data_IF_473410940421
#
_entry.id   IF_473410940421
#
_cell.length_a   1.000
_cell.length_b   1.000
_cell.length_c   1.000
_cell.angle_alpha   90.00
_cell.angle_beta   90.00
_cell.angle_gamma   90.00
#
_symmetry.space_group_name_H-M   'P 1'
#
loop_
_entity.id
_entity.type
_entity.pdbx_description
1 polymer ?
#
# COMPACT_ATOMS: atom_id res chain seq x y z
N UNK A 1 19.21 -0.55 -12.63
CA UNK A 1 18.03 0.40 -12.92
C UNK A 1 17.29 0.81 -11.70
N UNK A 2 17.45 1.39 -10.58
CA UNK A 2 17.22 1.92 -9.10
C UNK A 2 16.32 3.10 -8.95
N UNK A 3 15.42 3.49 -8.35
CA UNK A 3 14.44 4.91 -7.65
C UNK A 3 14.08 4.23 -6.22
N UNK A 4 14.74 5.14 -5.52
CA UNK A 4 14.16 5.22 -4.74
C UNK A 4 13.04 6.81 -4.10
N UNK A 5 12.01 6.09 -3.45
CA UNK A 5 10.66 7.11 -2.92
C UNK A 5 10.67 7.19 -1.42
N UNK A 6 10.01 8.09 -0.63
CA UNK A 6 9.78 8.11 0.64
C UNK A 6 8.56 7.47 0.47
N UNK A 7 8.16 6.32 1.59
CA UNK A 7 6.91 5.96 2.13
C UNK A 7 6.07 7.54 2.20
N UNK A 8 4.59 7.12 1.85
CA UNK A 8 3.73 8.26 1.84
C UNK A 8 3.35 8.34 3.50
N UNK A 9 2.81 9.66 4.23
CA UNK A 9 2.12 9.88 5.38
C UNK A 9 3.43 9.39 6.50
N UNK A 10 2.66 9.51 7.81
CA UNK A 10 3.59 9.41 9.30
C UNK A 10 2.76 8.83 10.18
N UNK A 11 3.41 8.05 11.07
CA UNK A 11 2.26 7.10 11.63
C UNK A 11 1.90 6.04 11.33
N UNK A 12 0.86 5.67 11.82
CA UNK A 12 0.30 4.37 11.78
C UNK A 12 -0.62 3.79 10.24
N UNK A 13 -0.95 5.46 9.42
CA UNK A 13 -1.46 5.49 8.80
C UNK A 13 -0.01 5.17 6.84
N UNK A 14 1.02 5.18 7.47
CA UNK A 14 1.99 4.85 6.40
C UNK A 14 1.99 3.18 6.23
N UNK A 15 2.05 2.36 7.46
CA UNK A 15 1.95 1.24 7.82
C UNK A 15 1.00 1.05 6.93
N UNK A 16 -0.59 0.95 7.09
CA UNK A 16 -1.62 1.01 5.93
C UNK A 16 -1.41 1.42 4.55
N UNK A 17 -0.87 2.48 4.74
CA UNK A 17 -0.47 2.68 3.17
C UNK A 17 0.37 1.86 2.50
N UNK A 18 1.48 1.69 2.61
CA UNK A 18 2.73 0.79 2.46
C UNK A 18 2.15 -0.87 2.57
N UNK A 19 1.05 -1.49 3.35
CA UNK A 19 -0.02 -2.53 3.15
C UNK A 19 -0.95 -2.11 2.12
N UNK A 20 -1.66 -1.14 1.72
CA UNK A 20 -2.13 -1.22 0.49
C UNK A 20 -1.30 -1.04 -0.79
N UNK A 21 0.12 -0.71 -0.66
CA UNK A 21 1.18 -0.63 -1.99
C UNK A 21 1.40 -2.54 -2.40
N UNK A 22 1.84 -3.07 -0.98
CA UNK A 22 1.93 -4.82 -0.94
C UNK A 22 0.84 -5.47 -1.69
N UNK A 23 -0.64 -5.31 -1.00
CA UNK A 23 -1.15 -5.74 -1.71
C UNK A 23 -1.72 -5.80 -3.09
N UNK A 24 -1.78 -4.62 -3.47
CA UNK A 24 -1.71 -3.78 -5.22
C UNK A 24 -1.11 -4.48 -6.27
N UNK A 25 0.47 -4.72 -5.37
CA UNK A 25 1.32 -5.30 -6.12
C UNK A 25 1.91 -6.36 -5.99
N UNK A 26 1.29 -7.46 -4.78
CA UNK A 26 1.97 -8.58 -4.34
C UNK A 26 3.36 -8.70 -4.33
N UNK A 27 3.32 -7.68 -3.49
CA UNK A 27 4.63 -7.78 -2.42
C UNK A 27 4.47 -7.77 -0.29
N UNK A 28 5.34 -7.90 0.22
CA UNK A 28 5.49 -8.07 1.51
C UNK A 28 6.06 -6.75 2.57
N UNK A 29 5.06 -6.12 2.95
CA UNK A 29 6.17 -5.01 3.59
C UNK A 29 7.01 -5.24 5.03
N UNK A 30 8.48 -5.52 4.29
CA UNK A 30 9.29 -5.51 5.50
C UNK A 30 9.65 -4.92 6.74
N UNK A 31 8.65 -5.02 7.63
CA UNK A 31 8.97 -4.51 8.99
C UNK A 31 9.66 -5.25 10.41
N UNK A 32 10.76 -5.20 10.76
CA UNK A 32 11.49 -4.86 11.82
C UNK A 32 10.36 -5.74 13.17
N UNK A 33 9.05 -4.69 13.33
CA UNK A 33 7.99 -4.99 14.22
C UNK A 33 6.97 -6.24 14.01
N UNK A 34 6.95 -7.27 13.08
CA UNK A 34 6.75 -8.44 12.36
C UNK A 34 8.03 -9.40 12.34
N UNK A 35 9.24 -8.95 12.83
CA UNK A 35 10.34 -9.91 12.35
C UNK A 35 11.36 -9.69 11.26
N UNK A 36 10.34 -9.24 10.35
CA UNK A 36 11.24 -9.21 8.55
C UNK A 36 12.13 -8.40 8.86
N UNK A 37 13.42 -8.73 8.45
CA UNK A 37 14.75 -7.42 8.21
C UNK A 37 15.05 -7.64 6.63
N UNK A 38 15.87 -6.23 6.44
CA UNK A 38 16.07 -6.41 5.14
C UNK A 38 16.71 -7.59 4.49
N UNK A 39 17.99 -7.89 5.33
CA UNK A 39 19.02 -9.07 4.86
C UNK A 39 18.48 -10.26 4.71
N UNK A 40 17.12 -10.94 4.86
CA UNK A 40 16.50 -12.14 5.01
C UNK A 40 15.36 -11.53 3.48
N UNK A 41 15.40 -9.91 2.73
CA UNK A 41 14.68 -10.46 2.15
C UNK A 41 14.97 -11.41 0.91
N UNK A 42 13.80 -12.02 0.30
CA UNK A 42 14.10 -12.41 -0.89
C UNK A 42 12.95 -12.14 -2.23
N UNK A 43 13.36 -12.79 -3.63
CA UNK A 43 12.69 -12.19 -4.71
C UNK A 43 11.39 -12.00 -4.48
N UNK A 44 10.52 -13.28 -3.87
CA UNK A 44 9.28 -13.79 -3.59
C UNK A 44 8.25 -12.26 -2.69
N UNK A 45 9.53 -11.26 -1.74
CA UNK A 45 8.78 -10.45 -1.13
C UNK A 45 8.60 -9.08 -1.90
N UNK A 46 9.33 -9.26 -3.12
CA UNK A 46 8.74 -8.10 -4.17
C UNK A 46 7.63 -7.82 -4.57
N UNK A 47 7.16 -6.48 -4.48
CA UNK A 47 6.09 -6.42 -5.48
C UNK A 47 6.33 -6.04 -6.54
N UNK A 48 5.48 -6.54 -7.72
CA UNK A 48 5.68 -6.23 -9.30
C UNK A 48 4.28 -5.38 -10.02
N UNK A 49 4.98 -4.73 -10.22
CA UNK A 49 3.52 -3.94 -11.29
C UNK A 49 4.51 -3.28 -12.79
N UNK A 50 3.52 -3.18 -13.91
CA UNK A 50 3.45 -3.25 -15.32
C UNK A 50 4.02 -2.32 -15.65
N UNK A 51 4.18 -0.36 -14.70
CA UNK A 51 5.04 0.38 -14.95
C UNK A 51 4.86 1.29 -13.38
N UNK A 52 5.82 2.09 -13.26
CA UNK A 52 5.97 3.05 -12.01
C UNK A 52 6.69 4.56 -12.89
N UNK A 53 5.91 5.45 -12.62
CA UNK A 53 6.23 6.67 -13.03
C UNK A 53 6.52 7.30 -11.50
N UNK A 54 7.48 8.33 -11.62
CA UNK A 54 8.05 8.85 -10.52
C UNK A 54 7.93 10.13 -10.75
N UNK A 55 7.45 11.42 -10.42
CA UNK A 55 7.60 12.42 -10.80
C UNK A 55 8.65 13.14 -9.45
N UNK A 56 8.68 14.30 -9.45
CA UNK A 56 9.20 14.82 -8.21
C UNK A 56 8.09 15.35 -7.19
N UNK A 57 6.94 14.92 -7.62
CA UNK A 57 6.23 14.90 -6.63
C UNK A 57 5.09 13.84 -6.07
N UNK A 58 5.02 13.03 -7.38
CA UNK A 58 3.97 12.08 -7.21
C UNK A 58 4.99 10.60 -7.79
N UNK A 59 4.18 9.68 -7.34
CA UNK A 59 4.53 8.42 -7.66
C UNK A 59 3.23 7.47 -7.82
N UNK A 60 3.02 6.97 -8.99
CA UNK A 60 2.26 6.31 -9.67
C UNK A 60 2.83 4.63 -9.86
N UNK A 61 1.68 3.24 -9.69
CA UNK A 61 2.09 2.00 -10.50
C UNK A 61 0.68 1.89 -10.88
N UNK A 62 1.60 1.36 -11.90
CA UNK A 62 0.37 1.18 -12.83
C UNK A 62 0.14 -0.45 -13.08
N UNK A 63 -1.17 -0.78 -12.88
CA UNK A 63 -1.27 -1.86 -13.57
C UNK A 63 -0.19 -3.54 -12.32
N UNK A 64 -0.47 -3.56 -11.03
CA UNK A 64 -0.24 -4.26 -9.90
C UNK A 64 0.12 -5.30 -10.13
N UNK A 65 0.59 -6.39 -10.13
CA UNK A 65 0.18 -7.47 -10.18
C UNK A 65 -0.27 -8.56 -8.79
N UNK A 66 -0.63 -7.92 -8.10
CA UNK A 66 -1.65 -8.67 -6.80
C UNK A 66 -2.40 -9.29 -7.14
N UNK A 67 -3.13 -10.47 -6.47
CA UNK A 67 -4.33 -11.27 -6.32
C UNK A 67 -5.55 -10.49 -6.30
N UNK A 68 -6.58 -10.03 -7.31
CA UNK A 68 -7.99 -9.47 -7.29
C UNK A 68 -8.20 -9.67 -5.98
N UNK A 69 -8.45 -10.84 -5.62
CA UNK A 69 -9.00 -11.24 -4.35
C UNK A 69 -8.71 -10.29 -3.13
N UNK A 70 -7.39 -10.66 -3.31
CA UNK A 70 -6.66 -9.59 -1.86
C UNK A 70 -6.84 -8.39 -2.16
N UNK A 71 -6.83 -7.56 -3.07
CA UNK A 71 -7.34 -6.08 -3.67
C UNK A 71 -8.79 -5.70 -3.04
N UNK A 72 -9.85 -7.19 -3.65
CA UNK A 72 -10.89 -6.49 -2.89
C UNK A 72 -11.39 -6.48 -1.75
N UNK A 73 -10.89 -7.72 -1.08
CA UNK A 73 -10.48 -7.64 0.65
C UNK A 73 -10.03 -6.39 1.39
N UNK A 74 -9.33 -6.25 0.79
CA UNK A 74 -8.65 -4.74 1.34
C UNK A 74 -9.27 -3.78 1.11
N UNK A 75 -10.09 -3.66 0.15
CA UNK A 75 -11.07 -2.58 -0.17
C UNK A 75 -12.34 -2.24 0.71
N UNK A 76 -12.75 -3.71 0.75
CA UNK A 76 -13.43 -4.01 1.80
C UNK A 76 -13.32 -3.76 3.24
N UNK A 77 -12.24 -4.06 3.39
CA UNK A 77 -11.89 -3.68 4.68
C UNK A 77 -11.98 -2.66 5.53
N UNK A 78 -11.68 -1.69 4.25
CA UNK A 78 -11.08 0.08 4.34
C UNK A 78 -12.86 0.47 4.39
N UNK A 79 -13.56 0.23 3.68
CA UNK A 79 -14.98 0.43 2.99
C UNK A 79 -15.45 0.20 4.93
N UNK A 80 -15.37 -1.12 5.62
CA UNK A 80 -15.79 -1.50 7.05
C UNK A 80 -15.47 -0.08 7.91
N UNK A 81 -13.89 0.09 7.51
CA UNK A 81 -13.58 0.73 8.73
C UNK A 81 -14.00 2.31 8.00
N UNK A 82 -14.43 3.27 6.59
CA UNK A 82 -15.62 4.19 6.63
C UNK A 82 -16.51 4.56 7.50
N UNK A 83 -17.28 3.02 7.56
CA UNK A 83 -18.83 2.51 8.00
C UNK A 83 -18.63 3.07 9.88
N UNK A 84 -17.59 2.21 10.16
CA UNK A 84 -17.80 2.46 11.88
C UNK A 84 -17.04 4.05 12.10
N UNK A 85 -15.97 4.63 11.06
CA UNK A 85 -15.48 6.15 11.58
C UNK A 85 -16.84 7.23 11.73
N UNK A 86 -16.56 7.93 12.87
CA UNK A 86 -17.68 8.93 13.31
C UNK A 86 -17.18 10.03 12.41
N UNK A 87 -15.94 10.47 12.19
CA UNK A 87 -14.67 11.40 11.83
C UNK A 87 -14.80 11.50 10.12
N UNK A 88 -15.27 12.56 9.52
CA UNK A 88 -15.65 13.10 8.64
C UNK A 88 -14.29 13.18 7.86
N UNK A 89 -13.21 13.41 8.31
CA UNK A 89 -12.13 13.68 8.29
C UNK A 89 -11.30 12.04 8.23
N UNK A 90 -11.66 11.09 9.30
CA UNK A 90 -11.00 10.16 8.56
C UNK A 90 -12.04 9.36 7.68
N UNK A 91 -13.17 9.27 7.21
CA UNK A 91 -13.38 8.75 5.98
C UNK A 91 -13.21 9.55 4.68
N UNK A 92 -12.95 11.24 4.84
CA UNK A 92 -12.19 11.60 3.23
C UNK A 92 -10.85 10.62 3.13
N UNK A 93 -10.08 10.42 4.08
CA UNK A 93 -8.84 9.97 4.24
C UNK A 93 -8.79 8.26 3.46
N UNK A 94 -9.67 7.68 4.22
CA UNK A 94 -10.34 5.96 3.98
C UNK A 94 -10.26 5.68 2.49
N UNK A 95 -11.85 7.31 1.99
CA UNK A 95 -12.02 7.13 0.78
C UNK A 95 -10.84 6.89 -0.07
N UNK A 96 -10.11 8.31 0.56
CA UNK A 96 -8.48 8.35 -0.69
C UNK A 96 -8.17 6.94 -1.08
N UNK A 97 -7.88 6.17 0.21
CA UNK A 97 -7.01 4.85 0.09
C UNK A 97 -7.37 3.88 -1.01
N UNK A 98 -9.01 3.76 -0.56
CA UNK A 98 -10.14 3.22 -1.65
C UNK A 98 -10.25 3.30 -3.39
N UNK A 99 -9.83 5.09 -2.78
CA UNK A 99 -9.90 5.40 -4.51
C UNK A 99 -8.31 5.25 -5.19
N UNK A 100 -7.21 4.56 -4.61
CA UNK A 100 -5.67 4.59 -4.85
C UNK A 100 -5.44 2.84 -4.99
N UNK A 101 -6.34 2.15 -4.50
CA UNK A 101 -6.68 0.49 -4.99
C UNK A 101 -7.40 0.20 -6.04
#
# INVERSE_FOLDING_TARGET
KATVVRALCLGDRRKEMLQDIAILSGGTVISEEVGLTLENTTLDDLGTAKRVNVTKENTTIIGGAGAQADIEARVEQIRKQIEDSSSDYDKEKLQERVAKL
#
